data_IF_411197547788
#
_entry.id   IF_411197547788
#
_cell.length_a   1.000
_cell.length_b   1.000
_cell.length_c   1.000
_cell.angle_alpha   90.00
_cell.angle_beta   90.00
_cell.angle_gamma   90.00
#
_symmetry.space_group_name_H-M   'P 1'
#
loop_
_entity.id
_entity.type
_entity.pdbx_description
1 polymer ?
#
# COMPACT_ATOMS: atom_id res chain seq x y z
N UNK A 1 -9.44 -24.13 -44.84
CA UNK A 1 -9.49 -23.38 -43.83
C UNK A 1 -10.06 -24.07 -42.73
N UNK A 2 -11.05 -24.91 -42.38
CA UNK A 2 -11.91 -24.85 -40.59
C UNK A 2 -10.48 -25.38 -39.97
N UNK A 3 -9.61 -26.28 -40.59
CA UNK A 3 -8.75 -27.34 -39.74
C UNK A 3 -7.31 -25.89 -39.34
N UNK A 4 -7.42 -24.57 -40.12
CA UNK A 4 -6.30 -23.84 -39.85
C UNK A 4 -6.87 -22.99 -39.04
N UNK A 5 -7.79 -22.60 -38.80
CA UNK A 5 -8.50 -21.88 -38.11
C UNK A 5 -8.68 -22.26 -36.73
N UNK A 6 -8.90 -23.88 -36.34
CA UNK A 6 -8.64 -24.67 -35.33
C UNK A 6 -7.36 -24.84 -34.23
N UNK A 7 -6.34 -25.16 -35.66
CA UNK A 7 -5.01 -24.99 -34.93
C UNK A 7 -5.10 -23.89 -34.79
N UNK A 8 -5.15 -22.37 -35.26
CA UNK A 8 -4.53 -20.77 -34.19
C UNK A 8 -5.43 -20.61 -33.08
N UNK A 9 -7.01 -21.12 -33.37
CA UNK A 9 -7.68 -21.07 -32.12
C UNK A 9 -7.04 -21.76 -30.73
N UNK A 10 -6.73 -22.98 -31.05
CA UNK A 10 -5.78 -24.15 -30.25
C UNK A 10 -4.83 -23.49 -29.55
N UNK A 11 -3.78 -22.94 -30.64
CA UNK A 11 -2.31 -22.28 -30.30
C UNK A 11 -2.73 -21.06 -29.45
N UNK A 12 -4.19 -20.15 -29.83
CA UNK A 12 -3.95 -18.80 -29.03
C UNK A 12 -4.23 -19.91 -26.82
N UNK A 13 -5.19 -20.61 -27.20
CA UNK A 13 -5.34 -21.43 -26.08
C UNK A 13 -4.56 -21.84 -25.39
N UNK A 14 -3.81 -22.36 -25.74
CA UNK A 14 -2.22 -22.65 -25.08
C UNK A 14 -1.40 -21.75 -24.52
N UNK A 15 -1.43 -20.76 -25.79
CA UNK A 15 -0.48 -19.41 -24.96
C UNK A 15 -1.60 -19.14 -23.29
N UNK A 16 -2.20 -18.87 -23.85
CA UNK A 16 -2.98 -17.83 -22.57
C UNK A 16 -2.62 -19.41 -21.28
N UNK A 17 -3.10 -20.64 -21.52
CA UNK A 17 -2.84 -21.54 -20.66
C UNK A 17 -1.38 -21.74 -19.91
N UNK A 18 -0.27 -21.52 -20.89
CA UNK A 18 1.23 -21.45 -20.76
C UNK A 18 1.31 -19.79 -19.48
N UNK A 19 0.74 -18.95 -20.44
CA UNK A 19 0.88 -17.47 -19.46
C UNK A 19 0.02 -17.50 -17.79
N UNK A 20 -0.82 -18.13 -18.02
CA UNK A 20 -1.30 -18.40 -16.64
C UNK A 20 -0.76 -19.14 -15.28
N UNK A 21 -0.04 -20.44 -15.92
CA UNK A 21 0.89 -21.56 -15.83
C UNK A 21 1.79 -20.47 -14.98
N UNK A 22 2.53 -19.76 -16.42
CA UNK A 22 3.64 -19.09 -15.51
C UNK A 22 3.65 -17.86 -14.62
N UNK A 23 2.02 -17.26 -14.20
CA UNK A 23 1.94 -16.21 -13.12
C UNK A 23 1.53 -17.22 -11.89
N UNK A 24 1.14 -18.08 -12.33
CA UNK A 24 0.52 -18.88 -10.98
C UNK A 24 1.85 -19.36 -10.21
N UNK A 25 3.09 -19.74 -11.26
CA UNK A 25 4.49 -20.12 -10.49
C UNK A 25 5.00 -19.34 -9.85
N UNK A 26 5.18 -17.96 -10.57
CA UNK A 26 5.53 -16.77 -10.17
C UNK A 26 4.66 -15.99 -8.86
N UNK A 27 3.62 -16.70 -8.90
CA UNK A 27 2.69 -16.02 -7.37
C UNK A 27 3.36 -17.36 -6.04
N UNK A 28 4.01 -17.89 -6.29
CA UNK A 28 4.45 -18.90 -5.57
C UNK A 28 3.09 -19.92 -5.59
N UNK A 29 2.34 -20.07 -6.28
CA UNK A 29 1.34 -21.28 -6.35
C UNK A 29 -0.22 -20.62 -5.74
N UNK A 30 -0.50 -19.03 -6.36
CA UNK A 30 -1.49 -18.06 -6.19
C UNK A 30 -1.26 -17.65 -4.47
N UNK A 31 -0.45 -17.68 -3.81
CA UNK A 31 -0.76 -17.45 -2.06
C UNK A 31 -1.09 -15.77 -1.86
N UNK A 32 -0.79 -15.41 -2.39
CA UNK A 32 -1.30 -13.95 -2.42
C UNK A 32 -0.74 -13.08 -1.21
N UNK A 33 0.61 -13.54 -1.24
CA UNK A 33 1.46 -12.60 -0.37
C UNK A 33 1.93 -11.37 -0.76
N UNK A 34 2.17 -9.93 -0.78
CA UNK A 34 3.09 -9.13 -0.69
C UNK A 34 3.63 -8.39 0.28
N UNK A 35 4.71 -8.05 -0.48
CA UNK A 35 5.44 -7.11 1.16
C UNK A 35 5.98 -6.31 0.14
N UNK A 36 6.18 -5.30 0.89
CA UNK A 36 6.86 -3.67 0.42
C UNK A 36 6.97 -2.89 1.67
N UNK A 37 8.54 -2.33 0.96
CA UNK A 37 9.43 -1.42 2.05
C UNK A 37 10.30 -0.94 1.37
N UNK A 38 10.04 0.47 2.29
CA UNK A 38 10.99 1.89 1.45
C UNK A 38 11.37 2.63 2.60
N UNK A 39 12.37 3.21 1.91
CA UNK A 39 12.33 4.35 3.35
C UNK A 39 13.15 5.61 2.77
N UNK A 40 12.81 6.70 3.15
CA UNK A 40 13.05 8.09 2.70
C UNK A 40 14.02 8.98 4.16
N UNK A 41 14.75 9.38 4.20
CA UNK A 41 15.28 10.61 4.93
C UNK A 41 14.78 12.25 4.23
N UNK A 42 14.24 12.73 5.49
CA UNK A 42 13.66 13.91 5.58
C UNK A 42 14.33 14.19 6.41
N UNK A 43 14.50 15.82 6.07
CA UNK A 43 15.73 17.31 6.82
C UNK A 43 14.98 17.80 7.97
N UNK A 44 14.01 17.24 8.34
CA UNK A 44 13.12 17.23 9.80
C UNK A 44 13.55 16.61 11.14
N UNK A 45 13.33 17.33 11.78
CA UNK A 45 13.27 16.02 13.30
C UNK A 45 11.57 15.24 13.06
N UNK A 46 11.48 14.29 13.60
CA UNK A 46 10.77 13.18 13.65
C UNK A 46 9.22 14.16 13.89
N UNK A 47 9.36 14.67 15.21
CA UNK A 47 7.86 15.65 15.72
C UNK A 47 7.91 16.35 14.88
N UNK A 48 8.13 16.95 13.79
CA UNK A 48 7.51 17.39 12.29
C UNK A 48 7.10 16.80 11.81
N UNK A 49 7.80 15.34 11.32
CA UNK A 49 6.99 14.27 10.54
C UNK A 49 6.06 13.62 10.70
N UNK A 50 6.23 13.25 12.30
CA UNK A 50 4.74 12.51 12.63
C UNK A 50 3.40 12.67 12.57
N UNK A 51 3.10 14.08 12.71
CA UNK A 51 1.69 14.47 12.11
C UNK A 51 1.10 13.92 10.98
N UNK A 52 1.98 14.47 10.15
CA UNK A 52 1.82 13.92 8.47
C UNK A 52 1.29 12.69 8.14
N UNK A 53 1.51 11.42 9.37
CA UNK A 53 1.52 9.56 9.59
C UNK A 53 0.13 9.89 10.05
N UNK A 54 -0.40 10.60 10.66
CA UNK A 54 -1.43 10.29 12.07
C UNK A 54 -2.60 11.92 11.75
N UNK A 55 -2.70 12.78 10.85
CA UNK A 55 -3.39 13.45 10.48
C UNK A 55 -4.21 12.99 9.29
N UNK A 56 -5.51 13.18 9.34
CA UNK A 56 -6.12 12.33 7.76
C UNK A 56 -6.02 13.94 6.87
N UNK A 57 -6.07 14.78 7.27
CA UNK A 57 -5.87 16.32 6.49
C UNK A 57 -4.50 15.89 5.66
N UNK A 58 -3.52 16.12 6.40
CA UNK A 58 -2.24 15.82 5.87
C UNK A 58 -2.02 14.84 4.95
N UNK A 59 -2.55 13.33 5.17
CA UNK A 59 -2.22 12.08 4.91
C UNK A 59 -2.91 12.12 3.48
N UNK A 60 -3.59 13.15 2.99
CA UNK A 60 -4.35 13.35 1.72
C UNK A 60 -3.47 13.92 0.91
N UNK A 61 -2.04 14.97 1.62
CA UNK A 61 -1.34 15.33 0.56
C UNK A 61 -0.44 15.34 0.24
N UNK A 62 0.09 13.60 0.28
CA UNK A 62 1.05 12.75 0.05
C UNK A 62 0.54 11.31 -0.32
N UNK A 63 -0.28 10.92 0.34
CA UNK A 63 -0.95 9.52 -0.09
C UNK A 63 -1.68 9.44 -1.84
N UNK A 64 -1.20 9.37 -2.44
CA UNK A 64 -1.28 9.36 -4.09
C UNK A 64 -2.80 8.40 -4.14
N UNK A 65 -4.23 9.05 -4.46
CA UNK A 65 -5.59 8.24 -4.30
C UNK A 65 -5.71 8.78 -3.18
N UNK A 66 -5.45 9.02 -2.11
CA UNK A 66 -6.93 8.77 -0.65
C UNK A 66 -7.57 10.27 -0.84
N UNK A 67 -8.98 10.08 -1.11
CA UNK A 67 -9.95 10.92 -1.06
C UNK A 67 -10.30 11.38 0.19
N UNK A 68 -10.67 10.54 0.92
CA UNK A 68 -10.90 10.49 2.29
C UNK A 68 -10.67 9.85 3.55
N UNK A 69 -10.23 10.00 4.64
CA UNK A 69 -10.26 9.53 5.47
C UNK A 69 -10.96 10.07 7.22
N UNK A 70 -11.71 9.42 7.42
CA UNK A 70 -13.02 9.29 8.47
C UNK A 70 -12.64 8.47 9.80
N UNK A 71 -12.84 9.19 11.12
CA UNK A 71 -12.06 8.19 12.35
C UNK A 71 -13.86 7.71 12.50
N UNK A 72 -13.33 6.98 12.51
CA UNK A 72 -14.91 5.61 13.35
C UNK A 72 -14.66 5.33 14.66
N UNK A 73 -13.58 5.77 15.46
CA UNK A 73 -13.76 5.83 16.80
C UNK A 73 -13.44 6.96 17.33
N UNK A 74 -14.17 7.98 18.62
CA UNK A 74 -13.92 8.68 19.18
C UNK A 74 -12.68 9.01 20.04
N UNK A 75 -11.95 10.14 20.82
CA UNK A 75 -11.42 9.78 21.86
C UNK A 75 -9.54 9.98 21.03
N UNK A 76 -9.75 10.70 19.74
CA UNK A 76 -8.51 10.91 18.68
C UNK A 76 -7.74 9.60 18.60
N UNK A 77 -6.18 9.42 18.16
CA UNK A 77 -5.25 8.64 18.16
C UNK A 77 -4.72 7.91 19.20
N UNK A 78 -5.01 6.73 19.07
CA UNK A 78 -4.36 5.31 20.44
C UNK A 78 -4.68 4.10 19.33
N UNK A 79 -3.85 3.33 20.51
CA UNK A 79 -4.05 2.02 19.75
C UNK A 79 -5.14 1.56 20.03
N UNK A 80 -5.73 0.85 19.11
CA UNK A 80 -7.28 0.45 18.83
C UNK A 80 -7.87 1.41 18.26
N UNK A 81 -7.49 2.69 17.84
CA UNK A 81 -8.42 3.83 16.52
C UNK A 81 -8.63 3.44 15.94
N UNK A 82 -9.67 3.26 15.07
CA UNK A 82 -10.61 2.39 13.52
C UNK A 82 -10.76 4.25 13.12
N UNK A 83 -10.16 4.03 11.87
CA UNK A 83 -10.43 5.04 10.64
C UNK A 83 -11.36 4.44 9.09
N UNK A 84 -12.04 4.94 8.90
CA UNK A 84 -12.31 4.83 6.88
C UNK A 84 -11.21 5.54 5.89
N UNK A 85 -10.84 4.75 5.25
CA UNK A 85 -10.36 5.15 3.98
C UNK A 85 -11.06 5.31 2.92
N UNK A 86 -11.15 6.15 2.08
CA UNK A 86 -11.61 5.92 0.40
C UNK A 86 -10.26 6.63 -0.84
N UNK A 87 -9.75 5.01 -1.09
CA UNK A 87 -9.25 5.49 -1.75
C UNK A 87 -9.34 5.28 -3.32
N UNK A 88 -9.45 6.57 -4.18
CA UNK A 88 -9.79 6.68 -6.01
C UNK A 88 -7.94 6.78 -6.35
N UNK A 89 -8.66 5.79 -7.64
CA UNK A 89 -7.57 5.12 -8.35
C UNK A 89 -8.23 5.40 -9.86
N UNK A 90 -8.47 6.15 -10.32
CA UNK A 90 -8.96 6.51 -11.89
C UNK A 90 -10.49 6.65 -11.39
N UNK A 91 -11.40 6.10 -11.86
CA UNK A 91 -12.86 5.39 -11.50
C UNK A 91 -13.12 4.30 -10.62
N UNK A 92 -12.01 4.01 -9.95
CA UNK A 92 -12.19 3.03 -9.34
C UNK A 92 -11.96 3.55 -7.52
N UNK A 93 -13.33 3.14 -7.04
CA UNK A 93 -12.87 3.32 -5.86
C UNK A 93 -13.07 2.23 -4.64
N UNK A 94 -11.82 1.96 -3.39
CA UNK A 94 -11.39 1.24 -2.59
C UNK A 94 -12.00 1.94 -1.49
N UNK A 95 -12.47 1.22 -0.84
CA UNK A 95 -13.05 1.70 0.94
C UNK A 95 -11.92 0.44 1.59
N UNK A 96 -11.68 1.31 2.62
CA UNK A 96 -10.55 0.52 3.50
C UNK A 96 -11.26 0.42 4.82
N UNK A 97 -11.00 -0.33 5.96
CA UNK A 97 -10.72 0.21 7.46
C UNK A 97 -9.31 0.22 7.90
N UNK A 98 -9.04 1.43 8.49
CA UNK A 98 -7.44 0.63 9.58
C UNK A 98 -7.98 0.70 10.50
N UNK A 99 -6.91 0.17 11.15
CA UNK A 99 -7.05 0.02 13.39
C UNK A 99 -5.53 0.30 13.52
N UNK A 100 -5.23 0.86 14.34
CA UNK A 100 -3.95 1.61 14.95
C UNK A 100 -3.31 0.11 15.54
N UNK A 101 -2.68 -0.44 15.67
CA UNK A 101 -1.81 -1.18 16.30
C UNK A 101 -0.29 -1.34 17.30
N UNK A 102 -0.10 -0.23 16.75
CA UNK A 102 1.33 0.36 17.59
C UNK A 102 1.18 1.83 17.43
N UNK A 103 1.21 2.46 18.73
CA UNK A 103 1.77 4.43 18.53
C UNK A 103 2.82 3.90 19.51
N UNK A 104 3.73 4.93 19.29
CA UNK A 104 4.63 5.58 19.85
C UNK A 104 5.37 7.38 19.13
N UNK A 105 4.80 7.64 20.15
CA UNK A 105 4.66 9.31 19.33
C UNK A 105 6.46 9.87 18.81
N UNK A 106 6.10 10.35 17.57
CA UNK A 106 7.84 10.64 16.89
C UNK A 106 8.04 9.38 16.77
N UNK A 107 8.25 8.12 16.94
CA UNK A 107 8.86 6.84 16.81
C UNK A 107 8.56 5.89 15.63
N UNK A 108 7.02 5.42 15.92
CA UNK A 108 6.36 4.37 15.49
C UNK A 108 4.81 4.58 15.43
N UNK A 109 4.60 4.52 14.56
CA UNK A 109 3.08 3.90 13.70
C UNK A 109 2.82 2.57 13.14
N UNK A 110 2.34 1.86 13.77
CA UNK A 110 1.69 0.41 12.97
C UNK A 110 0.24 0.79 12.93
N UNK A 111 -0.26 0.19 11.47
CA UNK A 111 -2.01 0.20 11.86
C UNK A 111 -1.89 -1.47 10.54
N UNK A 112 -3.01 -1.91 11.10
CA UNK A 112 -3.82 -3.08 10.31
C UNK A 112 -4.65 -2.53 9.37
N UNK A 113 -4.93 -2.98 8.08
CA UNK A 113 -5.73 -2.37 7.04
C UNK A 113 -6.37 -3.32 6.57
N UNK A 114 -7.72 -3.49 6.22
CA UNK A 114 -8.71 -4.54 5.74
C UNK A 114 -9.52 -3.44 5.10
N UNK A 115 -9.71 -3.99 3.82
CA UNK A 115 -10.39 -4.41 2.36
C UNK A 115 -11.14 -5.34 2.02
N UNK A 116 -11.88 -5.42 0.69
CA UNK A 116 -13.03 -6.75 0.11
C UNK A 116 -11.61 -7.38 -0.23
N UNK A 117 -10.74 -6.81 -1.12
CA UNK A 117 -9.51 -7.16 -1.31
C UNK A 117 -8.51 -7.84 -0.99
N UNK A 118 -8.18 -7.43 0.42
CA UNK A 118 -6.82 -7.82 0.96
C UNK A 118 -7.22 -7.30 2.26
N UNK A 119 -6.10 -7.82 3.22
CA UNK A 119 -5.84 -7.32 4.49
C UNK A 119 -4.12 -7.09 4.28
N UNK A 120 -3.80 -5.68 5.12
CA UNK A 120 -2.18 -5.43 5.53
C UNK A 120 -2.05 -5.18 6.82
N UNK A 121 -0.90 -5.32 7.05
CA UNK A 121 0.07 -4.62 8.48
C UNK A 121 1.11 -3.91 7.93
N UNK A 122 1.21 -2.60 8.44
CA UNK A 122 1.69 -1.14 8.02
C UNK A 122 2.64 -1.08 8.83
N UNK A 123 4.03 -0.76 8.69
CA UNK A 123 4.65 -0.05 9.74
C UNK A 123 5.00 0.97 9.70
N UNK A 124 5.07 2.25 10.19
CA UNK A 124 5.99 3.50 10.04
C UNK A 124 7.12 3.52 11.30
N UNK A 125 8.07 3.43 11.08
CA UNK A 125 9.21 3.70 11.77
C UNK A 125 10.21 4.99 11.63
N UNK A 126 10.30 5.74 12.51
CA UNK A 126 11.20 7.13 12.74
C UNK A 126 12.36 7.09 13.19
N UNK A 127 13.40 7.44 12.57
CA UNK A 127 14.91 6.96 13.29
C UNK A 127 15.34 8.64 13.11
N UNK A 128 15.20 9.37 14.23
CA UNK A 128 16.28 10.48 14.40
C UNK A 128 18.20 10.38 14.37
N UNK A 129 18.30 11.47 13.26
CA UNK A 129 20.21 11.45 13.37
C UNK A 129 20.66 13.19 12.97
N UNK A 130 20.57 13.61 14.22
CA UNK A 130 21.16 15.03 13.92
C UNK A 130 19.73 15.81 13.75
N UNK A 131 19.82 16.43 12.81
CA UNK A 131 18.60 17.51 12.28
C UNK A 131 18.01 16.86 10.83
N UNK A 132 18.04 15.38 11.17
CA UNK A 132 17.91 14.73 9.64
C UNK A 132 16.84 13.24 10.53
N UNK A 133 15.86 13.05 10.25
CA UNK A 133 14.99 11.44 10.46
C UNK A 133 14.79 10.77 9.24
N UNK A 134 15.12 9.34 9.15
CA UNK A 134 15.15 8.57 8.45
C UNK A 134 13.55 7.85 8.86
N UNK A 135 12.68 7.87 7.71
CA UNK A 135 11.28 7.24 8.09
C UNK A 135 11.66 5.94 6.95
N UNK A 136 11.06 4.63 7.27
CA UNK A 136 11.19 3.20 6.96
C UNK A 136 9.47 3.09 6.96
N UNK A 137 9.20 2.51 5.80
CA UNK A 137 8.03 1.98 5.74
C UNK A 137 8.16 0.49 5.44
N UNK A 138 7.14 -0.80 6.44
CA UNK A 138 6.98 -1.92 5.76
C UNK A 138 5.50 -2.17 5.92
N UNK A 139 4.90 -2.77 5.30
CA UNK A 139 3.92 -3.16 4.53
C UNK A 139 3.62 -4.92 3.96
N UNK A 140 3.26 -5.88 4.77
CA UNK A 140 2.44 -7.04 4.99
C UNK A 140 1.27 -7.27 3.65
N UNK A 141 1.19 -7.48 2.78
CA UNK A 141 -0.05 -7.55 2.28
C UNK A 141 -0.50 -8.98 1.79
N UNK A 142 -1.73 -9.65 2.27
CA UNK A 142 -2.41 -10.90 1.83
C UNK A 142 -3.81 -10.70 1.01
N UNK A 143 -3.50 -11.05 -0.13
CA UNK A 143 -4.92 -10.67 -0.88
C UNK A 143 -5.72 -12.06 -0.48
N UNK A 144 -7.17 -11.79 -0.71
CA UNK A 144 -7.79 -12.93 -0.95
C UNK A 144 -8.57 -13.58 -1.67
N UNK A 145 -9.18 -12.26 -3.24
CA UNK A 145 -9.52 -13.10 -3.93
C UNK A 145 -8.77 -13.57 -5.02
N UNK A 146 -9.08 -14.93 -5.64
CA UNK A 146 -8.12 -16.01 -5.95
C UNK A 146 -7.21 -15.38 -7.21
N UNK A 147 -8.35 -14.03 -8.02
CA UNK A 147 -7.56 -13.47 -9.01
C UNK A 147 -6.27 -12.33 -8.66
N UNK A 148 -6.78 -11.50 -7.34
CA UNK A 148 -5.46 -11.14 -7.43
C UNK A 148 -4.49 -11.69 -6.52
N UNK A 149 -4.28 -12.79 -5.94
CA UNK A 149 -3.45 -13.76 -5.23
C UNK A 149 -2.74 -14.29 -7.01
N UNK A 150 -3.46 -14.71 -7.80
CA UNK A 150 -2.77 -15.29 -9.15
C UNK A 150 -2.21 -14.04 -9.94
N UNK A 151 -2.35 -12.36 -9.74
CA UNK A 151 -1.92 -11.81 -10.37
C UNK A 151 -1.12 -10.81 -9.86
N UNK A 152 -0.97 -11.17 -8.35
CA UNK A 152 0.41 -10.72 -7.46
C UNK A 152 1.56 -10.15 -7.83
N UNK A 153 2.27 -10.79 -9.06
CA UNK A 153 3.58 -10.58 -9.44
C UNK A 153 2.97 -9.33 -10.61
N UNK A 154 2.43 -8.82 -10.77
CA UNK A 154 1.84 -8.11 -12.05
C UNK A 154 1.38 -7.16 -10.87
N UNK A 155 0.78 -6.92 -9.68
CA UNK A 155 0.50 -5.69 -8.69
C UNK A 155 1.56 -5.35 -8.22
N UNK A 156 2.44 -6.35 -7.11
CA UNK A 156 3.54 -5.65 -6.48
C UNK A 156 4.39 -4.99 -6.64
N UNK A 157 5.37 -4.87 -8.44
CA UNK A 157 5.82 -3.41 -8.46
C UNK A 157 5.24 -2.14 -8.87
N UNK A 158 4.11 -2.17 -8.90
CA UNK A 158 3.30 -0.88 -8.93
C UNK A 158 3.09 -0.34 -7.85
N UNK A 159 2.43 -1.40 -6.63
CA UNK A 159 2.30 -0.92 -5.70
C UNK A 159 3.82 -0.64 -4.70
N UNK A 160 4.90 -1.18 -5.14
CA UNK A 160 6.27 -0.53 -4.61
C UNK A 160 6.27 0.65 -5.30
N UNK A 161 6.17 0.68 -6.62
CA UNK A 161 6.33 1.98 -7.23
C UNK A 161 6.00 2.95 -6.46
N UNK A 162 4.73 3.36 -6.37
CA UNK A 162 3.66 4.17 -6.05
C UNK A 162 4.07 4.77 -4.14
N UNK A 163 4.45 3.56 -3.44
CA UNK A 163 4.57 3.78 -1.99
C UNK A 163 5.98 4.35 -2.54
N UNK A 164 6.96 4.20 -3.17
CA UNK A 164 8.09 4.93 -3.29
C UNK A 164 7.85 6.61 -3.33
N UNK A 165 6.69 7.26 -4.51
CA UNK A 165 6.57 7.94 -4.67
C UNK A 165 5.52 8.47 -4.09
N UNK A 166 4.78 7.81 -2.64
CA UNK A 166 4.01 8.39 -1.63
C UNK A 166 5.21 9.06 -0.92
N UNK A 167 6.41 8.43 -0.66
CA UNK A 167 7.38 8.87 0.09
C UNK A 167 8.05 9.91 -0.26
N UNK A 168 8.30 9.92 -1.40
CA UNK A 168 8.95 11.14 -1.76
C UNK A 168 8.01 12.67 -1.88
N UNK A 169 6.59 12.39 -1.96
CA UNK A 169 5.76 13.56 -2.30
C UNK A 169 5.79 13.53 -0.25
N UNK A 170 5.63 13.00 0.94
CA UNK A 170 5.55 13.41 1.51
C UNK A 170 6.48 14.46 2.29
N UNK A 171 8.27 13.82 1.98
CA UNK A 171 9.66 14.50 2.53
C UNK A 171 9.23 15.42 1.45
N UNK A 172 8.59 15.95 0.36
CA UNK A 172 8.57 17.55 -0.30
C UNK A 172 7.75 18.10 0.24
N UNK A 173 6.59 18.13 0.88
CA UNK A 173 5.43 18.76 1.39
C UNK A 173 6.26 18.86 3.00
N UNK A 174 7.31 18.41 3.49
CA UNK A 174 7.14 17.98 5.34
C UNK A 174 8.62 19.01 5.03
N UNK A 175 9.20 19.10 4.30
CA UNK A 175 10.60 20.22 3.99
C UNK A 175 10.50 21.38 3.56
N UNK A 176 9.20 21.22 2.54
CA UNK A 176 8.33 23.01 2.08
C UNK A 176 7.90 23.83 3.56
N UNK A 177 7.59 23.01 4.20
CA UNK A 177 7.04 23.46 5.72
C UNK A 177 5.66 24.23 5.50
N UNK A 178 4.96 23.44 5.23
CA UNK A 178 3.66 23.59 4.91
C UNK A 178 2.63 22.71 5.79
#
# INVERSE_FOLDING_TARGET
MKKWILRVVAGFFLLIALFVLGLYIASGGAKGKGYHEASVVINKPAVAIFPWLTDPGKQKEWIFGLAESKPLTEGGLRVGARSQEIMLVGEEQTVMESEVTALDPNKLMAVKVTSEGFDGDIRYALEEAGASTTLRYTGDFRYRPFMLRLLEPLITPSAQRKLEGDLMKLKSVVEAGQ
#
